data_IF_920266954770
#
_entry.id   IF_920266954770
#
_cell.length_a   1.000
_cell.length_b   1.000
_cell.length_c   1.000
_cell.angle_alpha   90.00
_cell.angle_beta   90.00
_cell.angle_gamma   90.00
#
_symmetry.space_group_name_H-M   'P 1'
#
loop_
_entity.id
_entity.type
_entity.pdbx_description
1 polymer ?
#
# COMPACT_ATOMS: atom_id res chain seq x y z
N UNK A 1 -11.18 19.00 1.76
CA UNK A 1 -11.66 18.91 0.35
C UNK A 1 -12.51 20.07 0.02
N UNK A 2 -11.83 20.60 -1.69
CA UNK A 2 -12.35 22.17 -2.59
C UNK A 2 -13.97 21.66 -2.57
N UNK A 3 -14.57 22.85 -1.96
CA UNK A 3 -16.09 23.14 -1.64
C UNK A 3 -16.54 23.89 -2.65
N UNK A 4 -17.67 24.41 -2.77
CA UNK A 4 -18.29 25.42 -4.04
C UNK A 4 -17.35 26.34 -4.17
N UNK A 5 -17.66 26.88 -5.64
CA UNK A 5 -17.15 28.09 -5.61
C UNK A 5 -17.72 29.63 -5.13
N UNK A 6 -16.92 30.46 -4.62
CA UNK A 6 -17.69 31.59 -4.49
C UNK A 6 -17.95 32.74 -5.74
N UNK A 7 -16.73 32.72 -6.85
CA UNK A 7 -17.03 33.43 -7.66
C UNK A 7 -17.42 32.24 -9.05
N UNK A 8 -19.07 32.24 -9.57
CA UNK A 8 -19.41 31.68 -10.78
C UNK A 8 -18.61 31.82 -12.08
N UNK A 9 -18.47 30.42 -12.28
CA UNK A 9 -18.03 30.22 -13.56
C UNK A 9 -16.11 30.15 -13.32
N UNK A 10 -15.50 30.74 -12.13
CA UNK A 10 -14.08 30.85 -12.01
C UNK A 10 -13.30 29.25 -11.65
N UNK A 11 -12.44 28.96 -12.41
CA UNK A 11 -11.39 27.72 -12.43
C UNK A 11 -10.68 28.03 -11.43
N UNK A 12 -10.18 29.57 -10.70
CA UNK A 12 -9.45 29.32 -9.79
C UNK A 12 -9.48 28.93 -8.22
N UNK A 13 -8.96 28.00 -7.84
CA UNK A 13 -9.24 27.42 -6.37
C UNK A 13 -9.18 27.99 -4.93
N UNK A 14 -7.94 29.48 -5.24
CA UNK A 14 -8.30 30.67 -3.98
C UNK A 14 -9.74 30.92 -4.08
N UNK A 15 -10.89 30.70 -5.25
CA UNK A 15 -12.47 31.28 -4.75
C UNK A 15 -13.07 30.11 -4.48
N UNK A 16 -12.89 29.06 -4.10
CA UNK A 16 -13.60 27.81 -3.06
C UNK A 16 -13.59 28.37 -1.99
N UNK A 17 -14.18 27.82 -1.47
CA UNK A 17 -14.12 27.25 0.17
C UNK A 17 -14.13 26.61 0.69
N UNK A 18 -13.47 25.99 1.38
CA UNK A 18 -12.86 24.46 1.89
C UNK A 18 -14.01 23.97 2.77
N UNK A 19 -13.98 22.46 2.38
CA UNK A 19 -14.93 21.76 3.04
C UNK A 19 -14.72 20.79 4.05
N UNK A 20 -15.16 20.48 5.27
CA UNK A 20 -14.37 19.25 6.12
C UNK A 20 -15.62 18.39 5.93
N UNK A 21 -15.63 17.38 5.64
CA UNK A 21 -17.27 16.48 6.08
C UNK A 21 -16.13 14.71 6.78
N UNK A 22 -16.18 13.86 7.54
CA UNK A 22 -16.15 12.80 7.78
C UNK A 22 -16.81 12.07 8.34
N UNK A 23 -17.33 10.65 7.82
CA UNK A 23 -18.15 9.52 8.19
C UNK A 23 -17.43 8.83 8.81
N UNK A 24 -17.82 7.76 9.31
CA UNK A 24 -17.28 6.23 9.52
C UNK A 24 -18.64 5.19 8.95
N UNK A 25 -17.73 4.15 8.46
CA UNK A 25 -18.11 2.60 8.10
C UNK A 25 -17.70 1.67 8.55
N UNK A 26 -18.13 0.29 8.91
CA UNK A 26 -18.05 -0.95 9.65
C UNK A 26 -16.56 -0.79 8.64
N UNK A 27 -15.49 -1.78 9.77
CA UNK A 27 -14.59 -1.99 9.23
C UNK A 27 -14.02 -2.44 7.80
N UNK A 28 -13.53 -2.30 6.85
CA UNK A 28 -13.32 -3.32 5.45
C UNK A 28 -11.70 -3.72 5.10
N UNK A 29 -11.34 -4.61 4.87
CA UNK A 29 -10.25 -4.83 4.36
C UNK A 29 -9.75 -3.88 2.74
N UNK A 30 -8.78 -3.65 2.48
CA UNK A 30 -8.51 -2.90 1.25
C UNK A 30 -8.73 -4.07 0.48
N UNK A 31 -7.73 -5.48 0.49
CA UNK A 31 -8.15 -6.56 -0.30
C UNK A 31 -8.79 -7.51 0.70
N UNK A 32 -9.67 -8.38 -0.67
CA UNK A 32 -10.87 -9.10 -0.20
C UNK A 32 -10.24 -10.00 1.58
N UNK A 33 -10.87 -9.95 2.07
CA UNK A 33 -10.96 -11.17 3.32
C UNK A 33 -10.53 -12.67 3.04
N UNK A 34 -10.99 -13.74 2.04
CA UNK A 34 -10.63 -14.62 1.95
C UNK A 34 -9.34 -14.22 1.13
N UNK A 35 -8.55 -13.47 0.23
CA UNK A 35 -7.31 -13.39 -0.83
C UNK A 35 -6.40 -12.96 0.47
N UNK A 36 -6.57 -12.14 1.52
CA UNK A 36 -5.78 -12.15 2.74
C UNK A 36 -5.39 -13.63 3.09
N UNK A 37 -6.49 -14.45 3.36
CA UNK A 37 -6.37 -15.45 4.10
C UNK A 37 -5.42 -16.45 3.72
N UNK A 38 -5.46 -16.53 2.43
CA UNK A 38 -4.84 -17.49 1.35
C UNK A 38 -3.46 -17.05 0.94
N UNK A 39 -2.89 -15.69 1.25
CA UNK A 39 -2.43 -14.74 0.21
C UNK A 39 -3.26 -14.22 -0.79
N UNK A 40 -2.48 -13.14 -1.32
CA UNK A 40 -3.24 -12.10 -2.25
C UNK A 40 -2.63 -12.62 -3.85
N UNK A 41 -2.90 -12.44 -4.89
CA UNK A 41 -2.64 -12.30 -5.89
C UNK A 41 -2.34 -10.86 -6.71
N UNK A 42 -1.31 -10.69 -6.81
CA UNK A 42 -0.90 -8.94 -7.72
C UNK A 42 -0.66 -8.75 -9.19
N UNK A 43 -1.68 -8.58 -9.92
CA UNK A 43 -0.43 -8.04 -11.10
C UNK A 43 0.04 -6.89 -10.91
N UNK A 44 1.47 -6.69 -12.04
CA UNK A 44 2.37 -5.20 -11.87
C UNK A 44 1.34 -5.11 -12.99
N UNK A 45 0.80 -3.39 -12.71
CA UNK A 45 -0.10 -3.18 -14.38
C UNK A 45 0.57 -3.21 -15.19
N UNK A 46 0.10 -3.06 -16.97
CA UNK A 46 0.68 -3.06 -17.99
C UNK A 46 -0.01 -1.68 -18.86
N UNK A 47 -1.66 -1.40 -18.07
CA UNK A 47 -2.28 -0.67 -18.50
C UNK A 47 -2.08 0.62 -18.23
N UNK A 48 -1.14 1.00 -17.28
CA UNK A 48 -1.44 1.76 -16.17
C UNK A 48 -0.08 2.30 -15.44
N UNK A 49 0.98 3.22 -15.73
CA UNK A 49 1.73 3.80 -14.62
C UNK A 49 1.51 4.71 -13.85
N UNK A 50 1.96 4.48 -12.32
CA UNK A 50 1.79 5.20 -11.62
C UNK A 50 2.28 6.79 -11.66
N UNK A 51 0.99 7.49 -11.14
CA UNK A 51 1.75 9.26 -11.51
C UNK A 51 2.61 9.72 -10.63
N UNK A 52 3.00 10.68 -12.00
CA UNK A 52 4.71 11.35 -11.60
C UNK A 52 4.04 11.84 -10.45
N UNK A 53 5.07 12.00 -9.68
CA UNK A 53 5.55 12.88 -8.18
C UNK A 53 5.47 14.27 -8.53
N UNK A 54 5.70 14.69 -10.22
CA UNK A 54 5.88 15.82 -10.81
C UNK A 54 4.26 16.54 -10.97
N UNK A 55 3.76 15.38 -11.28
CA UNK A 55 2.16 16.02 -11.76
C UNK A 55 1.15 16.35 -10.35
N UNK A 56 1.14 14.78 -9.38
CA UNK A 56 0.50 14.41 -8.21
C UNK A 56 1.30 14.18 -7.02
N UNK A 57 1.49 15.09 -5.66
CA UNK A 57 2.01 14.99 -4.68
C UNK A 57 1.91 13.65 -4.16
N UNK A 58 2.85 12.02 -4.22
CA UNK A 58 2.40 11.17 -3.54
C UNK A 58 1.89 11.23 -2.24
N UNK A 59 2.69 11.89 -1.71
CA UNK A 59 3.06 12.11 0.16
C UNK A 59 1.91 12.99 0.62
N UNK A 60 1.23 13.76 -0.29
CA UNK A 60 -0.30 14.61 0.15
C UNK A 60 -1.35 13.48 -0.18
N UNK A 61 -2.16 12.63 0.73
CA UNK A 61 -3.34 11.66 0.29
C UNK A 61 -4.59 12.58 -0.09
N UNK A 62 -4.85 11.64 -1.45
CA UNK A 62 -5.63 12.38 -2.05
C UNK A 62 -6.79 11.17 -3.27
N UNK A 63 -7.49 11.43 -4.22
CA UNK A 63 -8.31 11.31 -5.19
C UNK A 63 -8.31 10.94 -6.30
N UNK A 64 -6.49 11.18 -6.96
CA UNK A 64 -5.93 11.11 -8.16
C UNK A 64 -5.83 9.75 -8.44
N UNK A 65 -6.98 8.37 -8.31
CA UNK A 65 -6.92 7.14 -8.53
C UNK A 65 -6.93 6.68 -9.99
N UNK A 66 -6.73 7.63 -11.67
CA UNK A 66 -7.22 7.08 -12.21
C UNK A 66 -6.13 6.24 -12.87
N UNK A 67 -4.78 5.95 -12.50
CA UNK A 67 -3.69 4.93 -12.62
C UNK A 67 -4.28 3.85 -11.54
N UNK A 68 -4.46 4.08 -10.87
CA UNK A 68 -4.60 2.93 -9.66
C UNK A 68 -6.02 2.30 -10.05
N UNK A 69 -6.85 2.59 -10.55
CA UNK A 69 -8.05 2.45 -10.84
C UNK A 69 -8.12 1.30 -12.31
N UNK A 70 -7.82 2.09 -13.58
CA UNK A 70 -7.20 1.23 -14.65
C UNK A 70 -6.59 0.13 -14.41
N UNK A 71 -5.27 -0.13 -13.62
CA UNK A 71 -4.35 -1.35 -13.21
C UNK A 71 -5.37 -1.88 -12.20
N UNK A 72 -6.27 -1.77 -11.72
CA UNK A 72 -6.77 -2.70 -10.94
C UNK A 72 -7.89 -3.03 -11.73
N UNK A 73 -8.48 -2.45 -12.69
CA UNK A 73 -9.82 -3.48 -13.98
C UNK A 73 -9.07 -4.36 -14.69
N UNK A 74 -8.10 -3.99 -14.86
CA UNK A 74 -6.78 -5.17 -15.41
C UNK A 74 -6.35 -6.50 -14.59
N UNK A 75 -5.81 -5.63 -13.88
CA UNK A 75 -5.69 -7.35 -12.82
C UNK A 75 -7.12 -7.95 -12.38
N UNK A 76 -8.38 -7.40 -12.10
CA UNK A 76 -9.31 -8.10 -11.80
C UNK A 76 -10.05 -8.74 -12.70
N UNK A 77 -10.17 -8.27 -14.40
CA UNK A 77 -10.46 -9.23 -15.59
C UNK A 77 -9.55 -10.28 -15.56
N UNK A 78 -8.02 -10.06 -15.03
CA UNK A 78 -7.31 -11.43 -15.59
C UNK A 78 -7.07 -12.11 -14.29
N UNK A 79 -8.17 -12.19 -13.16
CA UNK A 79 -8.27 -13.45 -12.18
C UNK A 79 -7.21 -12.94 -11.09
N UNK A 80 -6.83 -11.89 -10.81
CA UNK A 80 -5.67 -11.24 -9.73
C UNK A 80 -6.35 -10.42 -8.83
N UNK A 81 -5.96 -10.30 -7.28
CA UNK A 81 -6.83 -10.08 -5.88
C UNK A 81 -6.83 -8.88 -6.26
N UNK A 82 -5.42 -8.21 -6.97
CA UNK A 82 -4.97 -6.36 -6.45
C UNK A 82 -3.84 -6.22 -7.77
N UNK A 83 -2.98 -4.54 -7.65
CA UNK A 83 -2.14 -4.60 -8.83
C UNK A 83 -1.66 -3.69 -7.99
N UNK A 84 -0.01 -3.97 -8.44
CA UNK A 84 0.79 -2.56 -7.71
C UNK A 84 1.56 -2.21 -9.17
N UNK A 85 1.83 -0.57 -9.14
CA UNK A 85 2.28 -0.01 -10.14
C UNK A 85 3.68 0.33 -9.98
N UNK A 86 4.25 0.61 -11.24
CA UNK A 86 5.22 1.07 -11.29
C UNK A 86 5.56 2.44 -12.35
N UNK A 87 6.27 3.13 -11.63
CA UNK A 87 6.62 4.30 -12.39
C UNK A 87 7.52 4.61 -14.06
N UNK A 88 7.59 5.48 -14.26
CA UNK A 88 7.90 5.28 -15.92
C UNK A 88 9.36 5.22 -16.29
N UNK A 89 10.17 4.77 -14.76
CA UNK A 89 11.26 4.49 -14.61
C UNK A 89 11.62 2.97 -14.57
N UNK A 90 10.77 2.49 -14.54
CA UNK A 90 9.91 0.96 -14.38
C UNK A 90 11.03 0.19 -13.15
N UNK A 91 10.49 1.39 -11.72
CA UNK A 91 10.37 0.90 -10.46
C UNK A 91 9.16 0.90 -9.68
N UNK A 92 8.88 -0.27 -9.12
CA UNK A 92 8.02 -0.65 -8.29
C UNK A 92 7.52 0.71 -7.63
N UNK A 93 5.97 1.26 -7.32
CA UNK A 93 5.33 2.30 -6.31
C UNK A 93 4.90 1.72 -5.17
N UNK A 94 3.44 1.92 -5.70
CA UNK A 94 2.22 1.32 -4.86
C UNK A 94 1.49 0.55 -5.60
N UNK A 95 0.49 0.16 -4.86
CA UNK A 95 -0.95 -0.43 -5.06
C UNK A 95 -2.49 0.77 -4.49
N UNK A 96 -3.31 0.38 -4.86
CA UNK A 96 -4.78 0.80 -4.31
C UNK A 96 -4.80 0.79 -3.18
N UNK A 97 -4.63 2.24 -2.50
CA UNK A 97 -4.72 1.65 -0.66
C UNK A 97 -3.64 1.26 -0.26
N UNK A 98 -2.76 0.81 -0.55
CA UNK A 98 -1.39 -0.22 0.10
C UNK A 98 -0.32 0.15 0.04
N UNK A 99 0.82 0.08 0.44
CA UNK A 99 2.05 0.30 0.39
C UNK A 99 2.95 -1.14 -0.08
N UNK A 100 3.94 -0.92 -0.95
CA UNK A 100 4.55 -2.22 -1.53
C UNK A 100 5.83 -2.78 -0.39
N UNK A 101 5.85 -3.81 -0.63
CA UNK A 101 7.14 -4.66 0.23
C UNK A 101 7.49 -5.92 -0.38
N UNK A 102 9.07 -5.72 -0.73
CA UNK A 102 9.72 -7.23 -0.67
C UNK A 102 10.72 -7.88 0.11
N UNK A 103 10.77 -8.84 0.82
CA UNK A 103 11.83 -9.30 1.29
C UNK A 103 13.05 -9.76 0.09
N UNK A 104 14.39 -8.79 0.33
CA UNK A 104 15.37 -9.70 -0.50
C UNK A 104 16.49 -9.83 0.09
N UNK A 105 17.16 -11.34 -0.17
CA UNK A 105 18.30 -11.51 0.78
C UNK A 105 18.06 -11.46 2.06
N UNK A 106 17.16 -11.57 2.89
CA UNK A 106 16.40 -11.42 4.58
C UNK A 106 16.33 -10.50 4.93
N UNK A 107 16.01 -9.18 3.75
CA UNK A 107 15.55 -7.43 4.10
C UNK A 107 15.09 -7.31 3.81
N UNK A 108 14.30 -6.45 4.62
CA UNK A 108 13.01 -5.78 4.16
C UNK A 108 13.01 -4.60 3.44
N UNK A 109 12.56 -4.84 2.31
CA UNK A 109 12.84 -3.24 0.78
C UNK A 109 11.45 -2.94 1.03
N UNK A 110 11.10 -1.45 0.65
CA UNK A 110 10.10 -0.61 0.41
C UNK A 110 10.63 0.22 -0.45
N UNK A 111 9.94 0.40 -1.52
CA UNK A 111 9.44 1.62 -2.41
C UNK A 111 10.07 3.00 -1.91
N UNK A 112 11.05 4.31 -2.21
CA UNK A 112 10.97 5.70 -1.60
C UNK A 112 10.25 6.33 -2.24
N UNK A 113 9.92 6.43 -3.68
CA UNK A 113 9.39 7.60 -4.84
C UNK A 113 7.80 7.23 -5.24
N UNK A 114 7.25 7.75 -5.55
CA UNK A 114 6.21 7.61 -5.89
C UNK A 114 4.67 7.07 -5.01
N UNK A 115 5.06 7.04 -3.72
CA UNK A 115 4.36 6.60 -2.31
C UNK A 115 4.21 7.25 -1.58
N UNK A 116 2.53 7.11 -1.12
CA UNK A 116 2.19 7.89 0.27
C UNK A 116 2.89 7.12 1.38
N UNK A 117 3.62 7.79 2.28
CA UNK A 117 3.94 7.55 3.35
C UNK A 117 3.39 6.99 4.24
N UNK A 118 2.63 5.94 3.95
CA UNK A 118 1.28 5.30 5.24
C UNK A 118 2.00 4.89 5.93
N UNK A 119 0.97 5.57 7.43
CA UNK A 119 1.26 4.77 8.76
C UNK A 119 1.22 3.40 8.88
N UNK A 120 0.75 2.56 8.19
CA UNK A 120 0.96 1.17 8.32
C UNK A 120 2.43 1.18 7.74
N UNK A 121 2.79 1.31 6.60
CA UNK A 121 4.08 1.46 6.06
C UNK A 121 5.13 1.70 7.21
N UNK A 122 5.33 2.72 7.52
CA UNK A 122 5.89 2.98 9.13
C UNK A 122 6.13 2.04 10.24
N UNK A 123 4.73 1.75 10.64
CA UNK A 123 5.02 0.32 11.64
C UNK A 123 5.48 -0.39 10.97
N UNK A 124 5.30 -1.31 9.68
CA UNK A 124 6.43 -2.11 9.56
C UNK A 124 7.96 -2.15 9.84
N UNK A 125 7.89 -1.10 9.25
CA UNK A 125 9.48 -0.51 9.60
C UNK A 125 10.73 -0.22 10.65
N UNK A 126 9.21 0.07 11.76
CA UNK A 126 9.40 0.50 12.70
C UNK A 126 9.60 -1.17 13.81
N UNK A 127 8.88 -2.40 13.13
CA UNK A 127 8.59 -3.69 13.51
C UNK A 127 9.97 -4.30 12.84
N UNK A 128 10.13 -4.51 11.87
CA UNK A 128 11.80 -4.36 11.45
C UNK A 128 12.27 -4.35 12.14
N UNK A 129 12.51 -3.04 12.66
CA UNK A 129 13.91 -2.61 13.92
C UNK A 129 13.61 -3.33 14.86
N UNK A 130 12.78 -3.66 15.39
CA UNK A 130 12.23 -4.47 16.86
C UNK A 130 12.54 -5.77 16.65
N UNK A 131 12.42 -6.30 15.35
CA UNK A 131 12.55 -7.84 15.12
C UNK A 131 14.29 -8.09 14.98
N UNK A 132 15.06 -7.00 14.54
CA UNK A 132 16.35 -7.29 13.86
C UNK A 132 16.32 -7.54 12.55
N UNK A 133 15.35 -7.24 11.93
CA UNK A 133 15.63 -7.25 10.35
C UNK A 133 16.24 -6.21 9.83
N UNK A 134 17.42 -6.63 8.79
CA UNK A 134 17.45 -5.38 8.13
C UNK A 134 16.62 -4.67 7.12
N UNK A 135 16.70 -3.50 6.83
CA UNK A 135 15.50 -2.66 5.85
C UNK A 135 15.96 -1.55 4.93
N UNK A 136 15.82 -1.42 4.35
CA UNK A 136 15.93 -0.03 3.03
C UNK A 136 14.37 0.78 2.79
N UNK A 137 14.77 1.30 2.55
CA UNK A 137 13.93 2.41 1.70
C UNK A 137 14.67 3.17 0.42
N UNK A 138 14.16 2.35 -0.72
CA UNK A 138 14.63 3.02 -1.79
C UNK A 138 14.12 2.73 -3.32
N UNK A 139 14.54 2.55 -4.11
CA UNK A 139 14.30 2.70 -5.78
C UNK A 139 14.12 0.94 -5.32
N UNK A 140 13.32 0.26 -5.95
CA UNK A 140 12.99 -1.18 -6.37
C UNK A 140 12.34 -1.59 -7.62
N UNK A 141 13.80 -1.60 -8.79
CA UNK A 141 13.35 -2.01 -9.88
C UNK A 141 12.23 -3.14 -10.34
N UNK A 142 11.50 -3.39 -11.00
CA UNK A 142 10.34 -4.56 -11.23
C UNK A 142 11.21 -5.59 -11.53
N UNK A 143 12.09 -6.08 -12.09
CA UNK A 143 13.10 -7.23 -12.71
C UNK A 143 13.61 -7.70 -10.79
N UNK A 144 14.00 -6.66 -10.15
CA UNK A 144 14.39 -6.91 -8.53
C UNK A 144 13.52 -7.39 -7.91
N UNK A 145 12.33 -7.05 -7.94
CA UNK A 145 11.06 -6.87 -7.18
C UNK A 145 10.51 -8.35 -7.39
N UNK A 146 10.27 -8.97 -8.95
CA UNK A 146 9.89 -10.47 -9.13
C UNK A 146 11.11 -11.11 -8.52
N UNK A 147 12.47 -10.75 -8.58
CA UNK A 147 13.14 -11.56 -7.76
C UNK A 147 13.01 -12.15 -6.25
N UNK A 148 12.62 -11.03 -5.42
CA UNK A 148 12.51 -11.38 -4.18
C UNK A 148 12.19 -12.31 -3.46
N UNK A 149 12.13 -12.82 -2.57
CA UNK A 149 12.37 -13.72 -1.58
C UNK A 149 11.00 -14.10 -1.09
N UNK A 150 10.02 -12.91 -0.44
CA UNK A 150 8.69 -12.45 0.17
C UNK A 150 8.29 -11.30 -0.48
N UNK A 151 6.94 -11.26 -1.01
CA UNK A 151 6.19 -9.90 -1.28
C UNK A 151 5.47 -9.97 -0.56
N UNK A 152 5.03 -8.86 0.02
CA UNK A 152 3.81 -8.20 1.13
C UNK A 152 2.84 -6.98 0.62
N UNK A 153 2.23 -6.50 1.33
CA UNK A 153 1.60 -4.75 1.09
C UNK A 153 1.46 -4.79 2.86
N UNK A 154 1.12 -3.44 2.77
CA UNK A 154 0.83 -2.90 3.90
C UNK A 154 -0.46 -1.53 3.63
N UNK A 155 -1.33 -1.58 4.87
CA UNK A 155 -2.50 -0.56 4.57
C UNK A 155 -3.52 -0.69 5.85
N UNK A 156 -3.90 0.48 6.15
CA UNK A 156 -4.71 0.51 7.44
C UNK A 156 -5.73 -0.57 7.68
N UNK A 157 -6.56 -0.43 6.25
CA UNK A 157 -7.95 -1.79 6.21
C UNK A 157 -6.95 -2.99 5.84
N UNK A 158 -6.25 -3.47 6.49
CA UNK A 158 -5.93 -5.59 6.48
C UNK A 158 -4.46 -5.14 6.94
N UNK A 159 -3.47 -4.55 7.20
CA UNK A 159 -2.44 -4.32 7.86
C UNK A 159 -1.54 -5.03 6.74
N UNK A 160 -0.65 -5.48 6.99
CA UNK A 160 0.79 -6.47 6.49
C UNK A 160 -0.07 -7.99 5.84
N UNK A 161 -0.04 -7.58 4.85
CA UNK A 161 -1.12 -8.54 4.27
C UNK A 161 0.09 -9.25 2.80
N UNK A 162 0.12 -11.05 2.63
CA UNK A 162 1.04 -11.41 2.19
C UNK A 162 0.80 -12.09 0.68
N UNK A 163 1.59 -11.14 0.06
CA UNK A 163 1.48 -11.51 -1.69
C UNK A 163 2.43 -12.72 -1.92
N UNK A 164 1.34 -14.08 -2.64
CA UNK A 164 1.80 -15.57 -2.98
C UNK A 164 2.29 -15.37 -4.05
N UNK A 165 1.77 -14.50 -5.05
CA UNK A 165 1.77 -14.42 -6.69
C UNK A 165 2.17 -13.00 -7.21
N UNK A 166 3.23 -12.77 -7.78
CA UNK A 166 2.59 -11.37 -8.78
C UNK A 166 3.07 -12.00 -10.19
N UNK A 167 2.64 -11.51 -10.80
CA UNK A 167 2.03 -12.03 -12.19
C UNK A 167 1.99 -13.55 -12.39
N UNK A 168 3.21 -13.87 -13.37
CA UNK A 168 3.34 -16.24 -13.42
C UNK A 168 4.16 -16.28 -12.00
N UNK A 169 4.50 -15.22 -11.07
CA UNK A 169 5.84 -16.22 -10.66
C UNK A 169 5.22 -16.04 -9.19
N UNK A 170 5.45 -17.55 -8.92
CA UNK A 170 4.46 -17.94 -6.76
C UNK A 170 5.84 -17.59 -6.00
N UNK A 171 5.79 -17.47 -5.22
CA UNK A 171 6.78 -17.08 -3.72
C UNK A 171 5.96 -18.30 -2.83
N UNK A 172 7.35 -18.42 -2.47
CA UNK A 172 7.03 -19.50 -1.19
C UNK A 172 6.13 -20.65 -1.55
N UNK A 173 5.70 -21.31 -2.29
CA UNK A 173 5.67 -22.59 -2.98
C UNK A 173 3.93 -22.16 -2.73
N UNK A 174 3.70 -21.13 -2.93
CA UNK A 174 2.34 -20.50 -2.86
C UNK A 174 1.67 -20.33 -1.35
N UNK A 175 2.52 -20.05 -0.79
CA UNK A 175 2.36 -19.89 0.71
C UNK A 175 2.48 -18.55 1.42
N UNK A 176 2.56 -17.96 2.09
CA UNK A 176 3.18 -16.92 2.84
C UNK A 176 4.91 -17.09 3.87
N UNK A 177 5.48 -16.20 3.26
CA UNK A 177 6.97 -16.13 3.55
C UNK A 177 7.11 -15.93 5.23
N UNK A 178 7.83 -16.41 5.73
CA UNK A 178 8.49 -16.24 7.12
C UNK A 178 8.54 -15.11 8.06
N UNK A 179 8.94 -14.17 6.64
CA UNK A 179 9.40 -12.60 7.43
C UNK A 179 8.17 -11.93 7.43
N UNK A 180 7.18 -12.15 6.53
CA UNK A 180 6.07 -11.68 6.05
C UNK A 180 5.45 -11.64 7.53
N UNK A 181 5.09 -12.88 7.89
CA UNK A 181 4.11 -13.86 8.81
C UNK A 181 4.74 -12.96 10.28
N UNK A 182 6.40 -13.45 10.65
CA UNK A 182 6.61 -12.50 11.78
C UNK A 182 6.39 -11.06 11.57
N UNK A 183 6.42 -10.19 11.29
CA UNK A 183 5.67 -9.35 11.02
C UNK A 183 4.24 -8.47 10.92
N UNK A 184 3.56 -9.90 10.36
CA UNK A 184 1.71 -9.51 10.38
C UNK A 184 1.74 -9.65 12.05
N UNK A 185 2.54 -10.87 12.61
CA UNK A 185 1.85 -11.38 13.55
C UNK A 185 2.09 -10.12 14.78
N UNK A 186 3.58 -9.66 15.07
CA UNK A 186 4.20 -8.36 15.30
C UNK A 186 2.84 -7.34 15.11
N UNK A 187 3.00 -7.08 13.88
CA UNK A 187 1.71 -5.61 13.77
C UNK A 187 0.35 -6.41 14.88
N UNK A 188 0.10 -7.13 14.30
CA UNK A 188 -1.16 -7.74 15.27
C UNK A 188 -1.25 -7.59 17.04
N UNK A 189 -0.39 -8.01 17.52
CA UNK A 189 -0.09 -7.54 18.93
C UNK A 189 0.39 -6.66 19.15
N UNK A 190 0.98 -5.90 18.58
CA UNK A 190 1.15 -4.34 18.73
C UNK A 190 0.04 -3.47 18.70
N UNK A 191 -1.20 -4.10 17.99
CA UNK A 191 -2.83 -3.19 17.83
C UNK A 191 -3.25 -3.32 19.38
N UNK A 192 -2.80 -4.61 19.64
CA UNK A 192 -3.74 -4.89 21.42
C UNK A 192 -2.19 -4.24 22.20
N UNK A 193 -1.66 -4.31 22.30
CA UNK A 193 -0.52 -3.85 23.53
C UNK A 193 0.83 -3.09 22.70
N UNK A 194 1.28 -2.72 22.15
CA UNK A 194 2.02 -1.85 21.21
C UNK A 194 2.88 -0.69 21.75
N UNK A 195 3.78 -0.08 21.12
CA UNK A 195 4.11 1.34 21.34
C UNK A 195 3.59 1.80 20.76
N UNK A 196 3.32 1.71 19.66
CA UNK A 196 2.49 2.81 18.80
C UNK A 196 1.32 2.74 19.44
N UNK A 197 0.51 2.46 19.80
CA UNK A 197 -0.79 2.61 20.27
C UNK A 197 -1.54 3.55 21.27
N UNK A 198 -2.47 4.03 21.01
CA UNK A 198 -2.99 5.20 21.61
C UNK A 198 -4.84 4.39 22.33
N UNK A 199 -4.43 4.51 23.22
CA UNK A 199 -5.79 4.00 24.74
C UNK A 199 -7.14 4.61 24.13
N UNK A 200 -7.88 4.28 23.96
CA UNK A 200 -9.37 5.08 23.62
C UNK A 200 -10.22 4.88 25.05
N UNK A 201 -10.21 6.11 26.07
CA UNK A 201 -10.85 6.47 27.43
C UNK A 201 -12.52 6.41 27.01
N UNK A 202 -13.19 5.18 27.23
CA UNK A 202 -14.67 5.30 26.51
C UNK A 202 -15.67 5.91 27.91
N UNK A 203 -15.01 6.38 28.97
CA UNK A 203 -15.56 6.40 30.33
C UNK A 203 -15.69 8.18 30.31
N UNK A 204 -16.03 8.70 29.00
CA UNK A 204 -16.24 10.61 28.73
C UNK A 204 -17.56 10.67 28.29
#
# INVERSE_FOLDING_TARGET
>A
ARGPQLVPGSRDPRTCVNHFFAWVVPYVNVIHADAVARGAKMKIAESAERISPRSVDPTAKNYHWGDMTTGLFEALEQGYDTVGLADADGNMCEGPGFNIFAVIDGTVVTPRAGVLEGITRKSVLEIADALGLPKQVRDMPVAEFLEADEVFVSTSGGGPTPIIQVNDRIYGNGAPGPITERIRQTYVDWRADGPLRTPINYDV
#
